data_IF_495541221477
#
_entry.id   IF_495541221477
#
_cell.length_a   1.000
_cell.length_b   1.000
_cell.length_c   1.000
_cell.angle_alpha   90.00
_cell.angle_beta   90.00
_cell.angle_gamma   90.00
#
_symmetry.space_group_name_H-M   'P 1'
#
loop_
_entity.id
_entity.type
_entity.pdbx_description
1 polymer ?
#
# COMPACT_ATOMS: atom_id res chain seq x y z
N UNK A 1 -45.01 -28.35 2.35
CA UNK A 1 -44.77 -26.82 1.40
C UNK A 1 -43.79 -25.80 2.61
N UNK A 2 -43.97 -26.44 3.79
CA UNK A 2 -42.87 -25.35 4.64
C UNK A 2 -40.99 -25.61 4.43
N UNK A 3 -40.87 -26.72 4.07
CA UNK A 3 -39.39 -26.92 3.45
C UNK A 3 -38.65 -26.19 2.49
N UNK A 4 -39.81 -26.06 1.71
CA UNK A 4 -39.23 -25.55 0.40
C UNK A 4 -38.98 -23.52 0.89
N UNK A 5 -39.87 -23.08 1.59
CA UNK A 5 -40.13 -21.63 1.92
C UNK A 5 -38.25 -20.88 2.76
N UNK A 6 -38.31 -22.15 3.57
CA UNK A 6 -37.27 -21.99 4.51
C UNK A 6 -35.51 -22.12 3.49
N UNK A 7 -35.62 -22.70 2.75
CA UNK A 7 -34.72 -23.06 1.99
C UNK A 7 -34.26 -21.73 0.97
N UNK A 8 -35.46 -20.89 0.45
CA UNK A 8 -35.82 -19.87 -0.46
C UNK A 8 -35.04 -18.60 0.56
N UNK A 9 -35.29 -18.65 1.98
CA UNK A 9 -34.65 -17.27 2.49
C UNK A 9 -33.38 -17.37 3.23
N UNK A 10 -32.70 -18.79 3.37
CA UNK A 10 -31.79 -18.94 3.41
C UNK A 10 -30.78 -18.58 2.28
N UNK A 11 -30.68 -18.63 1.21
CA UNK A 11 -30.23 -18.44 0.34
C UNK A 11 -30.16 -16.88 -0.22
N UNK A 12 -30.71 -16.10 0.13
CA UNK A 12 -30.91 -14.38 0.55
C UNK A 12 -29.64 -14.17 1.41
N UNK A 13 -29.36 -14.92 2.12
CA UNK A 13 -28.78 -14.13 3.65
C UNK A 13 -27.00 -14.34 3.25
N UNK A 14 -26.87 -14.98 1.89
CA UNK A 14 -24.91 -14.90 2.08
C UNK A 14 -24.91 -13.16 0.96
N UNK A 15 -24.07 -12.71 1.99
CA UNK A 15 -23.74 -11.52 1.17
C UNK A 15 -22.60 -12.03 0.51
N UNK A 16 -22.44 -11.76 -1.09
CA UNK A 16 -21.29 -11.90 -2.05
C UNK A 16 -20.27 -11.31 -1.06
N UNK A 17 -19.23 -11.75 -0.74
CA UNK A 17 -18.00 -10.61 -0.18
C UNK A 17 -17.51 -10.28 -1.23
N UNK A 18 -17.93 -9.27 -2.01
CA UNK A 18 -17.05 -8.52 -3.26
C UNK A 18 -15.62 -7.80 -2.40
N UNK A 19 -14.73 -8.76 -2.54
CA UNK A 19 -13.24 -8.30 -2.31
C UNK A 19 -12.91 -7.63 -3.30
N UNK A 20 -12.28 -6.31 -3.36
CA UNK A 20 -12.00 -5.64 -4.22
C UNK A 20 -10.59 -5.93 -4.27
N UNK A 21 -10.09 -6.42 -5.21
CA UNK A 21 -8.67 -6.17 -5.23
C UNK A 21 -8.17 -4.98 -6.52
N UNK A 22 -7.24 -4.07 -5.84
CA UNK A 22 -6.48 -2.95 -6.85
C UNK A 22 -5.22 -3.36 -6.68
N UNK A 23 -4.57 -3.13 -7.81
CA UNK A 23 -2.95 -3.32 -8.14
C UNK A 23 -2.46 -2.09 -8.31
N UNK A 24 -1.06 -1.71 -8.04
CA UNK A 24 -0.59 -0.45 -8.02
C UNK A 24 0.90 -0.77 -8.60
N UNK A 25 1.05 -0.08 -9.40
CA UNK A 25 2.56 -0.05 -10.02
C UNK A 25 3.13 1.39 -9.53
N UNK A 26 4.21 1.36 -8.98
CA UNK A 26 5.01 2.64 -8.47
C UNK A 26 6.41 3.00 -8.67
N UNK A 27 6.51 4.44 -8.70
CA UNK A 27 8.28 4.50 -9.59
C UNK A 27 8.75 5.73 -8.94
N UNK A 28 9.97 6.01 -8.79
CA UNK A 28 10.99 7.27 -8.38
C UNK A 28 12.07 6.97 -8.34
N UNK A 29 12.63 7.87 -7.88
CA UNK A 29 14.04 7.93 -7.04
C UNK A 29 14.25 9.09 -6.20
N UNK A 30 15.11 8.09 -5.20
CA UNK A 30 15.72 8.80 -3.53
C UNK A 30 17.25 9.20 -4.10
N UNK A 31 17.24 10.70 -3.59
CA UNK A 31 18.45 11.09 -3.10
C UNK A 31 18.97 11.65 -1.93
N UNK A 32 20.80 11.24 -1.90
CA UNK A 32 20.50 11.75 -0.37
C UNK A 32 21.59 12.51 -0.84
N UNK A 33 21.50 14.18 -0.72
CA UNK A 33 23.05 15.31 -1.00
C UNK A 33 23.69 15.39 -0.62
N UNK A 34 23.75 14.86 1.16
CA UNK A 34 24.93 14.79 1.97
C UNK A 34 25.72 13.82 1.60
N UNK A 35 25.42 12.49 1.16
CA UNK A 35 26.54 11.34 0.26
C UNK A 35 25.65 10.35 -0.26
N UNK A 36 25.95 10.78 -1.58
CA UNK A 36 25.46 9.46 -2.21
C UNK A 36 25.27 7.98 -2.56
N UNK A 37 26.25 7.50 -1.38
CA UNK A 37 26.23 6.59 -1.96
C UNK A 37 25.08 5.80 -0.40
N UNK A 38 24.62 6.64 0.28
CA UNK A 38 23.61 6.75 1.26
C UNK A 38 22.09 6.31 0.45
N UNK A 39 22.37 6.51 -0.81
CA UNK A 39 20.59 6.20 -1.82
C UNK A 39 20.58 4.79 -1.91
N UNK A 40 21.98 4.29 -1.83
CA UNK A 40 22.09 2.72 -1.77
C UNK A 40 20.89 1.47 -1.04
N UNK A 41 20.92 0.80 -1.39
CA UNK A 41 19.70 -0.43 -0.52
C UNK A 41 18.90 0.54 0.50
N UNK A 42 18.46 1.79 0.08
CA UNK A 42 17.02 2.28 0.67
C UNK A 42 15.64 1.34 0.34
N UNK A 43 15.38 0.48 1.44
CA UNK A 43 14.31 0.03 1.17
C UNK A 43 12.78 0.59 1.20
N UNK A 44 12.55 0.29 -0.07
CA UNK A 44 11.13 0.87 -0.36
C UNK A 44 9.54 0.37 -0.08
N UNK A 45 9.12 0.51 0.59
CA UNK A 45 8.13 -0.51 0.90
C UNK A 45 6.57 0.22 0.58
N UNK A 46 5.32 -0.31 -0.82
CA UNK A 46 4.03 -0.23 -0.78
C UNK A 46 3.22 -0.33 0.50
N UNK A 47 2.58 -0.06 1.03
CA UNK A 47 1.78 -0.53 1.71
C UNK A 47 0.23 0.02 1.57
N UNK A 48 -0.83 -0.69 1.90
CA UNK A 48 -2.10 -0.26 2.15
C UNK A 48 -2.22 0.12 3.67
N UNK A 49 -3.50 1.01 4.03
CA UNK A 49 -3.63 1.88 4.67
C UNK A 49 -4.79 1.00 5.77
N UNK A 50 -4.22 -0.14 6.68
CA UNK A 50 -5.70 -0.48 7.64
C UNK A 50 -5.98 -0.04 8.43
N UNK A 51 -7.13 0.36 9.11
CA UNK A 51 -7.75 0.98 10.22
C UNK A 51 -7.19 2.14 10.87
N UNK A 52 -8.17 3.14 11.38
CA UNK A 52 -7.96 4.49 11.72
C UNK A 52 -7.83 4.53 13.38
N UNK A 53 -6.85 4.77 13.94
CA UNK A 53 -6.84 5.80 15.58
C UNK A 53 -6.28 4.36 16.47
N UNK A 54 -7.85 3.55 16.68
CA UNK A 54 -7.72 2.42 18.03
C UNK A 54 -7.41 0.66 17.59
N UNK A 55 -7.81 0.82 15.67
CA UNK A 55 -7.76 -0.29 15.82
C UNK A 55 -6.62 -1.16 14.90
N UNK A 56 -5.76 -0.12 14.78
CA UNK A 56 -4.65 -0.08 13.71
C UNK A 56 -3.33 -1.67 14.99
N UNK A 57 -3.48 -1.73 16.10
CA UNK A 57 -2.66 -3.29 16.42
C UNK A 57 -3.41 -4.25 16.22
N UNK A 58 -4.64 -4.23 16.09
CA UNK A 58 -5.61 -5.33 15.37
C UNK A 58 -5.71 -5.66 13.39
N UNK A 59 -5.76 -4.55 13.58
CA UNK A 59 -5.89 -4.77 12.00
C UNK A 59 -4.55 -3.38 10.88
N UNK A 60 -3.05 -3.98 11.07
CA UNK A 60 -1.95 -3.33 10.96
C UNK A 60 -2.22 -2.86 9.09
N UNK A 61 -1.72 -1.73 9.12
CA UNK A 61 -1.30 -1.21 7.39
C UNK A 61 -0.93 -2.22 6.66
N UNK A 62 -1.25 -3.05 5.83
CA UNK A 62 -1.15 -4.20 4.70
C UNK A 62 -0.13 -4.07 4.05
N UNK A 63 1.27 -4.85 4.16
CA UNK A 63 2.25 -4.86 3.11
C UNK A 63 1.79 -5.68 1.89
N UNK A 64 1.85 -4.44 0.50
CA UNK A 64 1.30 -4.63 -0.57
C UNK A 64 2.82 -5.47 -1.58
N UNK A 65 4.12 -4.44 -1.35
CA UNK A 65 4.89 -4.78 -1.89
C UNK A 65 6.02 -4.25 -1.56
N UNK A 66 7.60 -4.75 -1.72
CA UNK A 66 8.75 -4.49 -1.31
C UNK A 66 9.77 -4.66 -2.11
N UNK A 67 10.44 -3.51 -2.24
CA UNK A 67 11.95 -3.05 -3.04
C UNK A 67 13.36 -2.28 -2.70
N UNK A 68 13.70 -2.22 -3.28
CA UNK A 68 15.46 -1.68 -2.75
C UNK A 68 15.70 -0.91 -4.02
N UNK A 69 16.15 0.70 -3.88
CA UNK A 69 16.50 1.39 -4.74
C UNK A 69 17.67 1.10 -5.66
N UNK A 70 17.95 1.07 -6.93
CA UNK A 70 19.42 0.56 -7.65
C UNK A 70 20.47 1.67 -6.95
N UNK A 71 21.38 1.24 -8.04
CA UNK A 71 22.88 2.35 -7.53
C UNK A 71 22.41 3.80 -7.98
N UNK A 72 21.72 3.93 -8.60
CA UNK A 72 21.55 5.66 -9.19
C UNK A 72 20.34 6.36 -7.98
N UNK A 73 19.43 5.20 -7.60
CA UNK A 73 18.78 5.80 -6.53
C UNK A 73 17.10 5.28 -7.11
N UNK A 74 16.92 4.94 -7.95
CA UNK A 74 15.45 4.34 -8.88
C UNK A 74 15.28 3.57 -8.09
N UNK A 75 13.61 3.35 -8.28
CA UNK A 75 13.10 2.17 -7.91
C UNK A 75 11.69 2.23 -8.24
N UNK A 76 10.81 0.96 -8.61
CA UNK A 76 9.75 -0.05 -9.03
C UNK A 76 9.33 -0.60 -8.31
N UNK A 77 8.22 -0.68 -7.47
CA UNK A 77 7.99 -1.40 -6.64
C UNK A 77 5.83 -1.52 -7.41
N UNK A 78 5.68 -3.01 -6.90
CA UNK A 78 4.34 -3.30 -7.34
C UNK A 78 4.04 -4.16 -6.47
N UNK A 79 2.16 -3.96 -6.28
CA UNK A 79 1.57 -4.86 -4.82
C UNK A 79 0.02 -4.67 -5.41
N UNK A 80 -0.76 -5.54 -5.06
CA UNK A 80 -2.15 -5.09 -4.83
C UNK A 80 -2.63 -5.09 -3.33
N UNK A 81 -3.61 -4.38 -2.97
CA UNK A 81 -4.44 -4.30 -1.54
C UNK A 81 -5.71 -5.03 -2.05
N UNK A 82 -6.48 -5.81 -1.14
CA UNK A 82 -7.03 -6.91 -0.78
C UNK A 82 -8.46 -5.85 -0.25
N UNK A 83 -8.92 -5.44 -0.05
CA UNK A 83 -9.65 -4.64 0.71
C UNK A 83 -11.47 -5.12 0.64
N UNK A 84 -11.55 -5.58 1.64
CA UNK A 84 -13.72 -6.02 1.79
C UNK A 84 -14.01 -4.99 1.91
N UNK A 85 -15.34 -5.02 1.20
CA UNK A 85 -16.41 -3.93 1.12
C UNK A 85 -17.04 -4.24 2.47
N UNK A 86 -17.29 -2.99 3.20
CA UNK A 86 -17.81 -3.19 4.77
C UNK A 86 -19.03 -3.05 4.56
N UNK A 87 -19.99 -2.00 3.85
CA UNK A 87 -20.81 -1.72 3.41
C UNK A 87 -21.46 -2.61 1.97
N UNK A 88 -22.55 -2.97 1.83
CA UNK A 88 -23.48 -2.96 0.55
C UNK A 88 -23.07 -2.42 -0.66
N UNK A 89 -22.81 -1.87 -1.56
CA UNK A 89 -22.80 -0.80 -2.99
C UNK A 89 -21.76 0.15 -2.60
N UNK A 90 -20.75 0.02 -1.61
CA UNK A 90 -19.49 0.95 -0.70
C UNK A 90 -18.18 -0.04 -1.05
N UNK A 91 -17.43 0.41 -2.36
CA UNK A 91 -16.49 -0.08 -2.57
C UNK A 91 -15.16 0.44 -1.29
N UNK A 92 -14.51 -0.65 -0.90
CA UNK A 92 -13.49 -0.42 -0.44
C UNK A 92 -12.04 -0.69 -0.96
N UNK A 93 -11.59 0.42 -1.70
CA UNK A 93 -10.98 0.60 -2.16
C UNK A 93 -9.59 0.74 -1.71
N UNK A 94 -8.21 0.04 -1.87
CA UNK A 94 -6.88 0.24 -0.92
C UNK A 94 -6.70 1.62 -0.81
N UNK A 95 -5.60 2.50 0.39
CA UNK A 95 -5.58 3.48 0.53
C UNK A 95 -4.13 3.44 0.63
N UNK A 96 -3.64 3.24 -0.74
CA UNK A 96 -1.97 2.58 -0.71
C UNK A 96 -0.92 3.98 -0.09
N UNK A 97 0.19 3.84 0.53
CA UNK A 97 1.27 4.93 0.50
C UNK A 97 2.66 4.24 0.27
N UNK A 98 3.47 5.34 0.77
CA UNK A 98 4.88 4.66 0.32
C UNK A 98 5.62 4.78 1.86
N UNK A 99 6.36 3.69 2.00
CA UNK A 99 7.13 4.05 3.21
C UNK A 99 8.86 3.57 2.50
N UNK A 100 9.69 4.66 3.06
CA UNK A 100 11.25 4.37 2.76
C UNK A 100 11.59 4.11 3.89
N UNK A 101 12.57 3.54 3.92
CA UNK A 101 13.62 3.19 5.47
C UNK A 101 14.86 3.21 4.66
N UNK A 102 16.22 4.22 5.07
CA UNK A 102 17.02 4.45 4.42
C UNK A 102 17.95 5.36 5.76
N UNK A 103 19.59 5.36 5.77
CA UNK A 103 21.16 6.01 6.10
C UNK A 103 21.20 7.19 5.79
N UNK A 104 20.81 7.53 4.94
CA UNK A 104 21.07 9.08 4.88
C UNK A 104 21.58 10.13 5.81
N UNK A 105 20.70 10.65 6.56
CA UNK A 105 21.39 11.27 7.78
C UNK A 105 21.86 10.51 8.86
N UNK A 106 21.65 9.39 9.53
CA UNK A 106 22.07 8.65 10.74
C UNK A 106 22.38 6.70 10.04
N UNK A 107 23.28 6.65 10.64
CA UNK A 107 23.55 5.02 10.49
C UNK A 107 22.65 3.67 11.30
N UNK A 108 22.16 4.38 12.16
CA UNK A 108 20.90 3.41 12.66
C UNK A 108 19.48 3.60 11.07
N UNK A 109 19.89 4.80 10.59
CA UNK A 109 18.59 5.10 10.03
C UNK A 109 17.38 5.21 9.89
N UNK A 110 16.79 5.84 9.28
CA UNK A 110 15.35 6.40 9.27
C UNK A 110 14.32 6.21 8.31
N UNK A 111 13.04 6.58 8.65
CA UNK A 111 11.85 5.99 7.67
C UNK A 111 10.94 7.38 7.54
N UNK A 112 11.21 7.50 6.10
CA UNK A 112 10.19 8.50 5.44
C UNK A 112 8.72 7.72 5.04
N UNK A 113 7.93 8.61 5.58
CA UNK A 113 6.40 8.52 5.04
C UNK A 113 6.39 9.68 3.66
N UNK A 114 5.72 9.12 2.70
CA UNK A 114 5.15 10.01 1.49
C UNK A 114 3.36 9.73 1.84
N UNK A 115 2.99 10.93 0.99
CA UNK A 115 1.81 11.17 1.65
C UNK A 115 0.86 10.09 0.28
N UNK A 116 -0.53 9.94 1.09
CA UNK A 116 -1.12 8.36 0.00
C UNK A 116 -1.84 9.37 -1.15
N UNK A 117 -2.11 7.80 -1.81
CA UNK A 117 -1.84 8.34 -3.28
C UNK A 117 -3.28 6.99 -4.02
N UNK A 118 -4.02 7.75 -5.18
CA UNK A 118 -4.85 6.63 -5.69
C UNK A 118 -4.90 6.41 -7.42
N UNK A 119 -3.67 5.62 -7.37
CA UNK A 119 -3.46 5.46 -8.88
C UNK A 119 -3.16 4.06 -8.51
N UNK A 120 -3.77 3.87 -9.89
CA UNK A 120 -4.08 1.96 -9.69
C UNK A 120 -3.66 1.50 -11.11
N UNK A 121 -3.03 0.36 -11.38
CA UNK A 121 -3.00 -0.14 -12.78
C UNK A 121 -4.49 -0.17 -13.59
N UNK A 122 -4.38 0.22 -15.11
CA UNK A 122 -3.03 0.10 -15.71
C UNK A 122 -1.94 1.84 -15.81
N UNK A 123 -2.53 2.21 -14.97
CA UNK A 123 -1.43 3.61 -14.61
C UNK A 123 -0.82 3.29 -13.22
N UNK A 124 0.51 4.38 -13.88
CA UNK A 124 1.87 4.14 -12.98
C UNK A 124 1.36 5.72 -12.18
N UNK A 125 1.69 5.00 -10.84
CA UNK A 125 2.69 6.42 -10.03
C UNK A 125 3.52 6.65 -9.88
N UNK A 126 3.97 8.10 -9.99
CA UNK A 126 5.48 8.33 -10.28
C UNK A 126 5.93 9.84 -9.11
N UNK A 127 6.24 8.84 -7.97
CA UNK A 127 6.26 9.76 -7.07
C UNK A 127 7.54 10.78 -7.21
N UNK A 128 8.13 10.64 -8.62
CA UNK A 128 9.30 11.94 -8.91
C UNK A 128 10.72 11.33 -7.97
N UNK A 129 11.57 12.95 -7.90
CA UNK A 129 12.74 12.64 -7.03
C UNK A 129 12.48 12.95 -5.27
N UNK A 130 12.62 11.79 -4.42
CA UNK A 130 12.53 11.97 -3.12
C UNK A 130 13.72 12.26 -1.96
N UNK A 131 13.72 13.57 -1.57
CA UNK A 131 15.25 13.86 -0.96
C UNK A 131 15.11 13.08 0.49
N UNK A 132 16.06 12.55 0.97
CA UNK A 132 16.17 11.24 1.82
C UNK A 132 16.81 12.19 3.31
N UNK A 133 17.38 13.38 2.80
CA UNK A 133 17.97 14.60 3.68
C UNK A 133 17.69 15.97 4.19
N UNK A 134 15.71 15.76 4.22
CA UNK A 134 15.21 16.81 4.62
C UNK A 134 15.02 16.91 5.68
#
# INVERSE_FOLDING_TARGET
MLKAKILLLVGALLPLAMAGEKCVWARGKVVCERNATKQLNAEVRLLDKDGEWVFQTIDPDDSMGVTFANEDGSFTVEGCGYDRDWLPFVTNDPEPYIQIRHNCNTDDGETLILPGFKTFVPDTYEAGTIKLDA
#
